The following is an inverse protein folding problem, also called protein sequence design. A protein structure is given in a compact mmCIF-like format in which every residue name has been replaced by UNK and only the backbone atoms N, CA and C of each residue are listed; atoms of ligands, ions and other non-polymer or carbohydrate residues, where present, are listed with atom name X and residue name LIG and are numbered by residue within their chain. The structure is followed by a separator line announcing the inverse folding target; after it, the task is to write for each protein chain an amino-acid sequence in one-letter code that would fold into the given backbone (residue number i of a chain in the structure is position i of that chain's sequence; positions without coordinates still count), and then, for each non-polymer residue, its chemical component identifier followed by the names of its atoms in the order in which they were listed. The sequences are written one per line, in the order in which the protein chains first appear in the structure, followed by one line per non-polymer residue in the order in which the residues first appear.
data_IF_742943132249
#
_entry.id   IF_742943132249
#
_cell.length_a   1.000
_cell.length_b   1.000
_cell.length_c   1.000
_cell.angle_alpha   90.00
_cell.angle_beta   90.00
_cell.angle_gamma   90.00
#
_symmetry.space_group_name_H-M   'P 1'
#
loop_
_entity.id
_entity.type
_entity.pdbx_description
1 polymer ?
#
# COMPACT_ATOMS: atom_id res chain seq x y z
N UNK A 1 15.69 -21.42 -7.56
CA UNK A 1 14.50 -20.57 -7.55
C UNK A 1 13.53 -20.69 -8.66
N UNK A 2 12.14 -21.20 -8.69
CA UNK A 2 11.60 -20.95 -9.68
C UNK A 2 12.06 -19.85 -10.95
N UNK A 3 11.84 -20.50 -12.18
CA UNK A 3 11.66 -19.03 -12.97
C UNK A 3 10.18 -19.43 -13.65
N UNK A 4 10.08 -17.88 -14.22
CA UNK A 4 8.56 -17.99 -15.27
C UNK A 4 9.15 -16.85 -15.86
N UNK A 5 8.66 -17.25 -18.03
CA UNK A 5 9.13 -16.85 -18.95
C UNK A 5 7.57 -16.42 -19.44
N UNK A 6 7.32 -14.90 -19.29
CA UNK A 6 6.63 -14.32 -20.66
C UNK A 6 6.60 -14.03 -21.88
N UNK A 7 5.84 -14.79 -22.70
CA UNK A 7 6.62 -14.51 -23.59
C UNK A 7 4.63 -13.58 -25.10
N UNK A 8 5.83 -13.32 -26.05
CA UNK A 8 4.63 -13.74 -27.27
C UNK A 8 4.13 -11.63 -26.77
N UNK A 9 4.31 -11.02 -25.64
CA UNK A 9 3.28 -9.85 -25.07
C UNK A 9 4.14 -8.31 -26.18
N UNK A 10 3.16 -7.69 -25.17
CA UNK A 10 3.75 -6.40 -25.74
C UNK A 10 3.76 -6.03 -24.22
N UNK A 11 5.05 -5.77 -23.90
CA UNK A 11 5.29 -5.19 -22.97
C UNK A 11 5.68 -3.18 -22.70
N UNK A 12 4.49 -2.85 -21.56
CA UNK A 12 4.73 -1.15 -21.44
C UNK A 12 5.28 -0.94 -20.14
N UNK A 13 6.47 -0.14 -20.69
CA UNK A 13 7.07 0.30 -19.57
C UNK A 13 7.50 1.81 -19.64
N UNK A 14 7.46 2.65 -18.77
CA UNK A 14 7.95 4.24 -18.51
C UNK A 14 7.37 4.80 -19.73
N UNK A 15 6.35 4.39 -20.46
CA UNK A 15 5.83 4.84 -21.47
C UNK A 15 6.35 4.75 -23.17
N UNK A 16 6.95 3.87 -22.72
CA UNK A 16 6.93 2.63 -23.84
C UNK A 16 6.33 1.51 -24.14
N UNK A 17 6.22 1.37 -25.32
CA UNK A 17 5.48 0.17 -25.71
C UNK A 17 6.43 -0.99 -26.67
N UNK A 18 6.44 -2.61 -26.21
CA UNK A 18 8.11 -2.76 -27.08
C UNK A 18 7.76 -4.30 -27.20
N UNK A 19 7.75 -5.45 -28.01
CA UNK A 19 7.62 -6.76 -28.32
C UNK A 19 8.78 -7.11 -27.79
N UNK A 20 8.65 -7.78 -25.83
CA UNK A 20 9.77 -8.06 -25.44
C UNK A 20 8.92 -9.14 -24.50
N UNK A 21 9.99 -10.64 -24.47
CA UNK A 21 9.95 -11.58 -23.31
C UNK A 21 10.35 -11.20 -22.40
N UNK A 22 9.60 -11.36 -20.92
CA UNK A 22 10.21 -11.10 -19.10
C UNK A 22 10.64 -12.63 -18.91
N UNK A 23 11.95 -12.56 -18.12
CA UNK A 23 12.34 -13.41 -17.42
C UNK A 23 12.35 -12.93 -15.86
N UNK A 24 11.45 -13.34 -15.43
CA UNK A 24 11.13 -13.60 -13.78
C UNK A 24 11.91 -14.96 -13.56
N UNK A 25 12.97 -14.33 -12.11
CA UNK A 25 13.23 -15.64 -11.17
C UNK A 25 13.08 -15.45 -9.74
N UNK A 26 12.45 -16.12 -8.99
CA UNK A 26 11.95 -15.82 -8.03
C UNK A 26 10.71 -14.75 -8.12
N UNK A 27 10.72 -13.95 -7.04
CA UNK A 27 10.06 -12.49 -7.22
C UNK A 27 10.64 -11.33 -8.09
N UNK A 28 11.45 -11.47 -8.91
CA UNK A 28 11.84 -10.70 -9.12
C UNK A 28 12.20 -10.62 -10.99
N UNK A 29 11.74 -9.47 -11.50
CA UNK A 29 12.36 -9.57 -13.16
C UNK A 29 13.89 -9.62 -13.06
N UNK A 30 14.05 -10.53 -13.76
CA UNK A 30 15.84 -10.64 -14.12
C UNK A 30 16.25 -10.17 -15.54
N UNK A 31 15.24 -10.27 -16.33
CA UNK A 31 15.73 -9.62 -17.67
C UNK A 31 14.40 -9.28 -18.26
N UNK A 32 14.41 -8.28 -19.49
CA UNK A 32 13.81 -8.04 -20.65
C UNK A 32 14.65 -8.53 -22.07
N UNK A 33 13.89 -9.56 -22.65
CA UNK A 33 15.00 -10.24 -23.65
C UNK A 33 14.09 -9.91 -25.14
N UNK A 34 14.51 -10.05 -25.75
CA UNK A 34 14.18 -9.63 -27.23
C UNK A 34 12.90 -10.99 -27.71
N UNK A 35 11.93 -10.01 -28.60
CA UNK A 35 10.42 -11.66 -28.24
C UNK A 35 11.48 -12.63 -29.28
N UNK A 36 11.27 -13.70 -28.61
CA UNK A 36 11.19 -15.01 -29.14
C UNK A 36 12.68 -15.94 -28.74
N UNK A 37 13.34 -15.38 -27.81
CA UNK A 37 14.82 -15.70 -27.25
C UNK A 37 14.86 -17.03 -26.36
N UNK A 38 15.50 -18.07 -26.99
CA UNK A 38 15.20 -19.46 -26.39
C UNK A 38 16.32 -19.24 -25.26
N UNK A 39 15.23 -19.12 -23.98
CA UNK A 39 15.07 -18.95 -22.34
C UNK A 39 14.79 -20.59 -22.17
N UNK A 40 15.43 -21.30 -21.29
CA UNK A 40 14.55 -21.92 -20.33
C UNK A 40 13.93 -21.69 -19.49
N UNK A 41 12.49 -21.84 -18.76
CA UNK A 41 12.23 -21.45 -17.76
C UNK A 41 11.20 -22.49 -17.16
N UNK A 42 11.00 -23.02 -16.03
CA UNK A 42 9.71 -23.86 -15.38
C UNK A 42 8.77 -23.80 -15.80
N UNK A 43 7.77 -22.65 -16.06
CA UNK A 43 6.83 -21.96 -16.15
C UNK A 43 7.11 -21.25 -17.62
N UNK A 44 6.06 -21.39 -18.51
CA UNK A 44 5.49 -20.00 -19.73
C UNK A 44 4.54 -20.01 -19.78
N UNK A 45 4.36 -18.39 -19.71
CA UNK A 45 3.27 -17.29 -19.84
C UNK A 45 3.04 -16.94 -20.76
N UNK A 46 2.31 -17.39 -21.99
CA UNK A 46 1.99 -17.31 -23.40
C UNK A 46 1.36 -15.44 -23.53
N UNK A 47 1.65 -14.37 -23.32
CA UNK A 47 0.98 -13.45 -24.21
C UNK A 47 0.21 -12.82 -24.75
N UNK A 48 0.38 -13.79 -25.95
CA UNK A 48 -0.27 -13.44 -27.29
C UNK A 48 -1.07 -12.72 -27.61
N UNK A 49 -1.10 -11.04 -27.91
CA UNK A 49 -2.31 -10.38 -27.96
C UNK A 49 -2.65 -9.41 -27.10
N UNK A 50 -1.55 -9.67 -25.83
CA UNK A 50 -1.83 -8.53 -24.75
C UNK A 50 -0.76 -8.05 -24.79
N UNK A 51 -1.29 -7.22 -23.56
CA UNK A 51 -0.31 -5.69 -23.47
C UNK A 51 -0.07 -6.15 -21.12
N UNK A 52 1.61 -6.27 -21.52
CA UNK A 52 2.36 -7.17 -20.10
C UNK A 52 2.57 -5.62 -19.75
N UNK A 53 2.01 -5.26 -18.23
CA UNK A 53 2.24 -4.26 -17.39
C UNK A 53 2.58 -4.58 -16.35
N UNK A 54 3.48 -3.52 -15.10
CA UNK A 54 3.46 -3.63 -13.89
C UNK A 54 2.74 -3.38 -13.29
N UNK A 55 2.27 -4.35 -12.03
CA UNK A 55 1.18 -3.90 -11.14
C UNK A 55 0.77 -2.79 -10.94
N UNK A 56 -0.36 -2.58 -10.56
CA UNK A 56 -0.94 -1.45 -10.28
C UNK A 56 -0.95 -1.16 -8.70
N UNK A 57 -0.32 0.03 -8.46
CA UNK A 57 -0.44 0.65 -7.03
C UNK A 57 -1.20 0.95 -6.72
N UNK A 58 -2.40 0.71 -5.68
CA UNK A 58 -3.85 1.74 -5.11
C UNK A 58 -2.85 1.74 -4.01
N UNK A 59 -2.39 3.41 -3.88
CA UNK A 59 -2.08 4.25 -2.64
C UNK A 59 -2.84 5.16 -1.90
N UNK A 60 -4.32 4.59 -2.20
CA UNK A 60 -5.34 5.55 -1.64
C UNK A 60 -6.70 4.84 -1.65
N UNK A 61 -6.86 4.48 -0.63
CA UNK A 61 -8.19 3.23 -0.12
C UNK A 61 -8.63 2.98 1.00
N UNK A 62 -9.79 3.21 1.63
CA UNK A 62 -10.16 3.31 2.80
C UNK A 62 -11.05 1.96 2.76
N UNK A 63 -10.07 0.86 3.31
CA UNK A 63 -11.20 -0.75 3.68
C UNK A 63 -12.53 -0.43 4.34
N UNK A 64 -12.15 0.44 5.70
CA UNK A 64 -13.15 0.70 6.76
C UNK A 64 -13.96 0.87 6.70
N UNK A 65 -14.46 1.31 5.05
CA UNK A 65 -15.90 1.62 4.55
C UNK A 65 -16.54 0.65 4.17
N UNK A 66 -16.00 -0.24 3.71
CA UNK A 66 -16.67 -1.55 2.93
C UNK A 66 -16.36 -2.73 2.96
N UNK A 67 -15.19 -3.23 3.37
CA UNK A 67 -14.39 -4.67 3.31
C UNK A 67 -13.22 -4.87 4.06
N UNK A 68 -12.88 -5.92 4.97
CA UNK A 68 -11.68 -6.06 5.39
C UNK A 68 -10.54 -6.67 4.12
N UNK A 69 -9.69 -6.51 4.42
CA UNK A 69 -8.54 -6.75 3.81
C UNK A 69 -8.47 -8.13 2.73
N UNK A 70 -8.71 -9.21 2.93
CA UNK A 70 -9.03 -10.43 2.22
C UNK A 70 -10.03 -10.13 1.68
N UNK A 71 -11.09 -9.54 1.15
CA UNK A 71 -12.01 -8.99 0.19
C UNK A 71 -11.70 -8.14 -0.78
N UNK A 72 -11.05 -7.26 0.28
CA UNK A 72 -10.63 -5.95 -0.53
C UNK A 72 -9.14 -6.20 -1.51
N UNK A 73 -8.28 -7.40 -1.46
CA UNK A 73 -7.35 -7.35 -1.84
C UNK A 73 -7.58 -8.50 -3.09
N UNK A 74 -8.98 -9.42 -2.80
CA UNK A 74 -9.02 -10.05 -4.08
C UNK A 74 -10.15 -9.48 -5.24
N UNK A 75 -10.89 -8.27 -4.66
CA UNK A 75 -10.91 -7.25 -5.73
C UNK A 75 -10.70 -6.75 -6.41
N UNK A 76 -9.33 -5.83 -5.89
CA UNK A 76 -8.36 -5.37 -6.18
C UNK A 76 -7.50 -5.87 -7.24
N UNK A 77 -7.11 -7.38 -6.83
CA UNK A 77 -6.40 -8.59 -7.86
C UNK A 77 -6.80 -9.11 -9.10
N UNK A 78 -8.30 -8.87 -9.11
CA UNK A 78 -9.35 -9.22 -10.32
C UNK A 78 -9.80 -8.14 -11.13
N UNK A 79 -8.95 -6.40 -10.66
CA UNK A 79 -8.69 -5.72 -11.29
C UNK A 79 -7.37 -5.27 -12.17
N UNK A 80 -6.37 -5.97 -11.49
CA UNK A 80 -4.78 -5.49 -12.50
C UNK A 80 -4.12 -4.95 -10.76
N UNK A 81 -4.56 -4.51 -9.70
CA UNK A 81 -4.00 -4.24 -8.28
C UNK A 81 -3.09 -5.44 -7.98
N UNK A 82 -1.92 -4.92 -7.63
CA UNK A 82 -1.23 -5.97 -7.26
C UNK A 82 -0.80 -5.62 -5.73
N UNK A 83 -0.46 -4.14 -5.51
CA UNK A 83 -0.24 -3.90 -3.49
C UNK A 83 -1.55 -2.34 -3.60
N UNK A 84 -2.04 -2.50 -2.58
CA UNK A 84 -3.08 -1.55 -1.88
C UNK A 84 -1.94 -1.12 -0.78
N UNK A 85 -1.96 0.81 -0.49
CA UNK A 85 -1.88 1.44 0.58
C UNK A 85 -2.93 2.11 1.33
N UNK A 86 -3.94 1.01 2.37
CA UNK A 86 -4.87 1.62 2.92
C UNK A 86 -4.95 2.91 3.61
N UNK A 87 -5.48 3.46 4.00
CA UNK A 87 -5.22 4.59 5.02
C UNK A 87 -6.40 4.10 6.85
N UNK A 88 -5.25 3.63 7.76
CA UNK A 88 -5.70 2.84 8.79
C UNK A 88 -5.58 3.21 10.15
N UNK A 89 -6.02 3.65 11.03
CA UNK A 89 -6.31 3.92 12.28
C UNK A 89 -6.81 3.91 13.58
N UNK A 90 -6.78 4.21 14.73
CA UNK A 90 -7.78 4.11 15.44
C UNK A 90 -8.76 5.11 15.64
N UNK A 91 -9.51 5.64 14.37
CA UNK A 91 -10.64 6.32 14.38
C UNK A 91 -12.18 5.85 14.51
N UNK A 92 -12.15 7.00 15.46
CA UNK A 92 -13.74 6.96 16.46
C UNK A 92 -14.90 7.07 15.45
N UNK A 93 -14.65 7.92 14.59
CA UNK A 93 -15.31 7.99 13.38
C UNK A 93 -16.04 6.98 12.53
N UNK A 94 -14.76 5.54 12.32
CA UNK A 94 -15.05 4.27 11.76
C UNK A 94 -15.19 3.53 12.49
N UNK A 95 -15.81 3.59 14.21
CA UNK A 95 -16.33 2.70 14.86
C UNK A 95 -15.04 2.07 15.60
N UNK A 96 -13.75 2.71 15.09
CA UNK A 96 -12.28 1.99 15.64
C UNK A 96 -12.28 2.20 17.31
N UNK A 97 -12.10 1.26 18.13
CA UNK A 97 -11.40 1.92 19.74
C UNK A 97 -10.14 1.62 19.63
N UNK A 98 -9.54 1.84 20.92
CA UNK A 98 -8.30 1.53 21.38
C UNK A 98 -7.15 2.56 21.10
N UNK A 99 -5.83 1.79 21.51
CA UNK A 99 -4.44 2.92 20.87
C UNK A 99 -4.17 2.58 19.51
N UNK A 100 -3.57 4.02 18.64
CA UNK A 100 -2.74 3.70 17.81
C UNK A 100 -2.39 2.66 17.46
N UNK A 101 -0.88 2.12 18.14
CA UNK A 101 -0.38 0.84 17.52
C UNK A 101 -1.30 -0.16 17.37
N UNK A 102 -1.83 -0.43 18.24
CA UNK A 102 -2.87 -1.78 18.40
C UNK A 102 -3.69 -1.45 17.42
N UNK A 103 -4.36 -0.43 16.50
CA UNK A 103 -4.78 -0.60 15.68
C UNK A 103 -3.97 -0.64 14.37
N UNK A 104 -3.02 -0.45 13.99
CA UNK A 104 -2.05 -0.95 13.10
C UNK A 104 -1.27 -2.05 13.34
N UNK A 105 -1.62 -2.88 14.49
CA UNK A 105 -0.75 -4.62 14.99
C UNK A 105 -1.95 -5.09 14.14
N UNK A 106 -3.53 -5.23 14.22
CA UNK A 106 -4.35 -5.94 13.83
C UNK A 106 -4.66 -5.61 12.90
N UNK A 107 -4.29 -4.34 12.06
CA UNK A 107 -4.36 -4.35 10.29
C UNK A 107 -3.32 -5.52 9.89
N UNK A 108 -2.30 -5.45 10.24
CA UNK A 108 -0.88 -5.87 10.02
C UNK A 108 -0.97 -7.28 9.96
N UNK A 109 -1.68 -7.93 11.23
CA UNK A 109 -1.81 -9.05 10.86
C UNK A 109 -3.21 -9.44 10.57
N UNK A 110 -4.07 -8.86 10.62
CA UNK A 110 -5.80 -8.93 9.16
C UNK A 110 -4.71 -9.59 7.83
N UNK A 111 -3.71 -8.47 7.26
CA UNK A 111 -3.21 -8.97 5.91
C UNK A 111 -2.45 -9.45 6.11
N UNK A 112 -1.27 -9.87 6.62
CA UNK A 112 -0.60 -10.90 6.96
C UNK A 112 -1.33 -12.70 6.53
N UNK A 113 -2.32 -12.51 7.29
CA UNK A 113 -3.07 -14.06 7.06
C UNK A 113 -4.15 -13.85 6.00
N UNK A 114 -4.87 -12.83 5.34
CA UNK A 114 -5.95 -12.63 4.64
C UNK A 114 -5.84 -12.14 3.18
N UNK A 115 -4.57 -11.27 2.86
CA UNK A 115 -4.34 -10.25 1.92
C UNK A 115 -3.82 -11.65 0.68
N UNK A 116 -4.31 -11.46 -0.67
CA UNK A 116 -3.79 -12.49 -1.40
C UNK A 116 -2.73 -11.21 -2.45
N UNK A 117 -2.00 -9.97 -2.25
CA UNK A 117 -1.41 -8.97 -2.90
C UNK A 117 -0.85 -8.94 -1.63
N UNK A 118 0.31 -7.98 -2.36
CA UNK A 118 0.61 -6.98 -1.38
C UNK A 118 0.16 -5.76 -0.79
N UNK A 119 0.69 -5.92 0.70
CA UNK A 119 -0.08 -4.58 1.69
C UNK A 119 0.96 -3.57 1.82
N UNK A 120 0.75 -2.27 2.14
CA UNK A 120 1.19 -0.96 3.29
C UNK A 120 0.23 -0.24 3.85
N UNK A 121 0.16 0.57 4.57
CA UNK A 121 -0.63 1.25 4.84
C UNK A 121 -0.34 2.41 5.02
N UNK A 122 -0.89 4.01 5.27
CA UNK A 122 -1.07 5.40 5.44
C UNK A 122 -1.71 5.16 7.36
N UNK A 123 -0.98 5.41 8.04
CA UNK A 123 -1.48 5.51 9.51
C UNK A 123 -1.98 7.66 9.76
N UNK A 124 -3.26 6.61 9.84
CA UNK A 124 -4.38 8.13 10.20
C UNK A 124 -4.51 8.57 11.54
N UNK A 125 -4.45 9.64 11.78
CA UNK A 125 -4.13 10.34 12.97
C UNK A 125 -5.46 11.15 13.09
N UNK A 126 -6.09 11.32 14.03
CA UNK A 126 -7.44 12.45 15.08
C UNK A 126 -6.72 12.68 16.03
N UNK A 127 -7.95 13.82 15.74
CA UNK A 127 -7.84 14.39 17.62
C UNK A 127 -7.76 13.41 18.84
N UNK A 128 -8.11 12.18 18.71
CA UNK A 128 -8.98 11.25 20.05
C UNK A 128 -7.48 9.77 20.08
N UNK A 129 -6.02 10.06 18.92
CA UNK A 129 -4.95 9.88 19.26
C UNK A 129 -3.73 10.55 19.42
N UNK A 130 -4.37 11.99 19.84
CA UNK A 130 -3.62 13.13 19.99
C UNK A 130 -2.27 12.78 21.35
N UNK A 131 -2.46 11.89 22.22
CA UNK A 131 -2.23 12.00 23.69
C UNK A 131 -1.07 11.25 23.49
N UNK A 132 -1.28 9.86 22.88
CA UNK A 132 -0.14 8.94 22.39
C UNK A 132 0.37 8.86 21.08
N UNK A 133 0.31 10.30 20.50
CA UNK A 133 1.70 10.31 19.16
C UNK A 133 2.90 10.58 18.92
N UNK A 134 3.36 10.86 20.52
CA UNK A 134 4.66 11.40 20.74
C UNK A 134 5.52 9.84 21.15
N UNK A 135 4.77 8.87 21.18
CA UNK A 135 5.13 7.61 21.39
C UNK A 135 4.98 6.91 20.51
N UNK A 136 3.66 6.63 19.95
CA UNK A 136 3.24 5.97 19.14
C UNK A 136 3.53 5.93 17.57
N UNK A 137 4.15 7.34 17.17
CA UNK A 137 4.49 7.67 15.99
C UNK A 137 6.01 7.13 15.61
N UNK A 138 7.12 7.55 16.55
CA UNK A 138 8.29 6.83 16.47
C UNK A 138 8.60 5.17 16.67
N UNK A 139 7.45 4.76 17.24
CA UNK A 139 7.16 3.41 17.43
C UNK A 139 6.22 2.90 16.37
N UNK A 140 6.04 3.32 15.66
CA UNK A 140 5.16 2.87 14.21
C UNK A 140 6.80 2.91 13.04
N UNK A 141 7.25 4.18 12.56
CA UNK A 141 8.62 4.66 12.11
C UNK A 141 9.19 3.41 12.48
N UNK A 142 9.45 2.75 13.59
CA UNK A 142 10.27 1.78 13.55
C UNK A 142 9.80 0.48 12.95
N UNK A 143 8.79 -0.03 13.11
CA UNK A 143 8.23 -0.68 12.40
C UNK A 143 8.10 -0.87 11.12
N UNK A 144 8.38 0.24 10.58
CA UNK A 144 8.55 0.58 9.08
C UNK A 144 6.94 1.00 8.88
N UNK A 145 6.12 1.81 9.13
CA UNK A 145 5.25 2.68 8.96
C UNK A 145 5.56 4.43 8.84
N UNK A 146 6.05 4.64 7.78
CA UNK A 146 6.75 5.63 7.01
C UNK A 146 5.85 6.84 6.66
N UNK A 147 4.38 6.66 6.79
CA UNK A 147 3.29 7.49 6.19
C UNK A 147 2.15 8.10 6.92
N UNK A 148 2.06 9.00 7.09
CA UNK A 148 0.68 9.20 8.00
C UNK A 148 -0.28 10.46 7.86
N UNK A 149 -1.44 10.51 7.91
CA UNK A 149 -2.62 11.24 7.21
C UNK A 149 -3.34 12.12 8.61
N UNK A 150 -3.37 13.01 8.78
CA UNK A 150 -3.92 13.89 9.16
C UNK A 150 -5.23 14.73 8.72
N UNK A 151 -6.10 15.31 9.73
CA UNK A 151 -7.36 16.08 9.07
C UNK A 151 -7.74 17.51 9.11
N UNK A 152 -7.19 18.74 8.34
CA UNK A 152 -8.13 19.75 8.68
C UNK A 152 -9.51 20.32 8.67
N UNK A 153 -10.42 18.88 8.02
CA UNK A 153 -11.49 19.24 8.10
C UNK A 153 -12.06 18.14 8.99
N UNK A 154 -13.32 17.68 8.69
CA UNK A 154 -14.20 16.91 9.38
C UNK A 154 -14.80 17.37 11.08
N UNK A 155 -14.83 18.28 11.41
CA UNK A 155 -14.89 18.65 12.92
C UNK A 155 -16.08 18.11 13.12
N UNK A 156 -17.11 17.95 12.59
CA UNK A 156 -18.63 17.17 13.07
C UNK A 156 -18.21 15.52 13.48
N UNK A 157 -17.04 15.08 12.55
CA UNK A 157 -16.92 13.66 12.81
C UNK A 157 -15.98 13.02 14.12
N UNK A 158 -15.37 14.38 14.57
CA UNK A 158 -14.19 14.34 15.85
C UNK A 158 -12.78 13.99 14.55
N UNK A 159 -12.51 14.74 13.44
CA UNK A 159 -11.46 14.01 13.09
C UNK A 159 -10.67 15.05 12.63
N UNK A 160 -11.13 16.59 12.67
CA UNK A 160 -9.93 17.67 12.45
C UNK A 160 -8.88 17.82 13.65
N UNK A 161 -7.89 18.19 13.23
CA UNK A 161 -6.99 18.41 14.11
C UNK A 161 -7.12 20.06 14.26
N UNK A 162 -6.67 20.77 15.34
CA UNK A 162 -6.52 22.00 15.93
C UNK A 162 -4.54 22.82 14.88
N UNK A 163 -4.71 24.03 15.27
CA UNK A 163 -3.64 24.31 14.42
C UNK A 163 -2.47 23.77 15.23
N UNK A 164 -2.28 24.25 16.64
CA UNK A 164 -1.45 23.21 17.63
C UNK A 164 -1.20 21.83 17.34
N UNK A 165 -2.05 21.14 17.03
CA UNK A 165 -1.49 19.83 17.21
C UNK A 165 -0.91 19.75 15.75
N UNK A 166 -1.68 20.14 14.72
CA UNK A 166 -1.22 20.17 12.95
C UNK A 166 0.35 20.74 13.07
N UNK A 167 0.71 21.59 14.30
CA UNK A 167 2.16 21.88 14.09
C UNK A 167 3.16 21.07 14.52
N UNK A 168 2.44 20.55 15.61
CA UNK A 168 3.37 19.66 16.84
C UNK A 168 3.41 18.36 15.72
N UNK A 169 2.55 17.45 15.07
CA UNK A 169 2.60 16.60 14.32
C UNK A 169 3.44 16.77 13.25
N UNK A 170 3.73 17.54 12.61
CA UNK A 170 4.24 18.00 11.48
C UNK A 170 5.48 18.38 11.88
N UNK A 171 6.37 18.52 13.23
CA UNK A 171 7.36 18.07 13.74
C UNK A 171 7.61 17.49 14.27
N UNK A 172 7.33 16.41 14.69
CA UNK A 172 7.12 15.15 15.30
C UNK A 172 7.54 14.10 13.85
N UNK A 173 6.42 14.07 12.85
CA UNK A 173 6.58 13.34 11.92
C UNK A 173 8.09 13.86 11.15
N UNK A 174 8.26 15.08 10.93
CA UNK A 174 9.64 15.52 10.08
C UNK A 174 10.99 14.87 11.17
N UNK A 175 11.14 14.81 12.26
CA UNK A 175 11.84 14.53 13.20
C UNK A 175 12.16 13.21 13.02
N UNK A 176 10.98 11.65 12.82
CA UNK A 176 11.33 11.20 12.25
C UNK A 176 11.44 10.51 10.30
N UNK A 177 11.81 11.46 9.98
CA UNK A 177 12.14 11.08 8.09
C UNK A 177 10.91 10.75 7.75
N UNK A 178 9.60 10.86 8.36
CA UNK A 178 8.40 10.22 7.82
C UNK A 178 7.42 11.10 6.99
N UNK A 179 6.42 10.57 6.22
CA UNK A 179 5.41 11.58 5.24
C UNK A 179 3.81 11.90 6.46
N UNK A 180 3.94 13.36 6.45
CA UNK A 180 2.50 13.44 6.58
C UNK A 180 1.97 14.26 5.68
N UNK A 181 0.56 13.50 5.36
CA UNK A 181 -0.84 14.07 4.41
C UNK A 181 -1.55 14.48 5.38
N UNK A 182 -2.43 16.04 4.53
CA UNK A 182 -3.59 16.21 5.11
C UNK A 182 -4.46 16.07 4.21
N UNK A 183 -5.90 15.37 4.72
CA UNK A 183 -7.21 15.99 3.92
C UNK A 183 -7.78 17.55 4.76
N UNK A 184 -7.55 18.59 3.55
CA UNK A 184 -8.08 19.50 3.32
C UNK A 184 -9.69 19.53 3.01
#
# INVERSE_FOLDING_TARGET
MSTTLITNGIVVDAGTMRPLDILISGERVESLLPRGSEVRADRVIDASGRYVLPGIIDAHNHPVYADRIDRLSRAALSGGVTTVIPYIGAVAAWGKQGGLVQAIDDFIREGETGSCIDFGLHCTLTANVMEEADEAIPELVARGVISFKAFTSYRKRGMKLEDDQILHLMELVAREKALLAFHA
#
